data_IF_100194047345
#
_entry.id   IF_100194047345
#
_cell.length_a   1.000
_cell.length_b   1.000
_cell.length_c   1.000
_cell.angle_alpha   90.00
_cell.angle_beta   90.00
_cell.angle_gamma   90.00
#
_symmetry.space_group_name_H-M   'P 1'
#
loop_
_entity.id
_entity.type
_entity.pdbx_description
1 polymer ?
#
# COMPACT_ATOMS: atom_id res chain seq x y z
N UNK A 1 1.60 -3.21 -8.34
CA UNK A 1 1.29 -2.32 -7.10
C UNK A 1 0.40 -0.92 -7.12
N UNK A 2 -0.26 -1.03 -6.36
CA UNK A 2 -0.80 0.41 -6.15
C UNK A 2 0.18 0.98 -5.21
N UNK A 3 0.81 2.19 -4.76
CA UNK A 3 1.72 2.72 -3.64
C UNK A 3 1.03 4.29 -3.82
N UNK A 4 0.89 4.93 -2.44
CA UNK A 4 0.26 5.78 -2.30
C UNK A 4 1.46 6.81 -1.48
N UNK A 5 1.98 8.32 -2.13
CA UNK A 5 3.43 8.61 -1.84
C UNK A 5 2.39 10.00 -1.33
N UNK A 6 3.28 10.73 -0.03
CA UNK A 6 2.76 12.17 0.01
C UNK A 6 3.79 12.85 -0.89
N UNK A 7 3.02 13.83 -1.19
CA UNK A 7 4.28 15.05 -1.32
C UNK A 7 3.83 16.57 -1.37
N UNK A 8 5.02 17.43 -1.51
CA UNK A 8 4.56 18.70 -1.10
C UNK A 8 4.65 19.20 -2.96
N UNK A 9 4.06 19.60 -3.03
CA UNK A 9 3.59 20.84 -4.74
C UNK A 9 4.48 21.87 -4.11
N UNK A 10 5.20 22.65 -5.10
CA UNK A 10 6.41 23.76 -4.99
C UNK A 10 6.79 23.63 -6.30
N UNK A 11 6.44 25.11 -7.16
CA UNK A 11 7.19 25.45 -8.36
C UNK A 11 7.00 24.88 -9.41
N UNK A 12 5.82 23.89 -9.57
CA UNK A 12 5.46 22.93 -10.84
C UNK A 12 6.12 21.95 -10.40
N UNK A 13 6.55 21.33 -9.33
CA UNK A 13 7.12 20.52 -9.35
C UNK A 13 6.67 19.66 -8.08
N UNK A 14 6.66 18.20 -7.57
CA UNK A 14 5.76 17.44 -6.19
C UNK A 14 7.22 16.92 -5.72
N UNK A 15 7.72 17.83 -4.54
CA UNK A 15 8.80 17.58 -3.71
C UNK A 15 8.25 15.81 -2.81
N UNK A 16 8.48 14.79 -3.04
CA UNK A 16 8.22 13.67 -2.41
C UNK A 16 8.88 13.68 -0.58
N UNK A 17 8.01 13.51 0.30
CA UNK A 17 8.55 13.72 1.74
C UNK A 17 9.36 11.85 1.83
N UNK A 18 8.99 10.98 1.23
CA UNK A 18 9.83 9.92 1.32
C UNK A 18 9.71 9.25 -0.69
N UNK A 19 10.45 8.86 -0.76
CA UNK A 19 11.16 8.08 -2.31
C UNK A 19 10.13 7.08 -2.42
N UNK A 20 9.38 6.70 -2.96
CA UNK A 20 9.04 5.28 -3.41
C UNK A 20 10.09 4.03 -3.64
N UNK A 21 9.92 3.10 -2.84
CA UNK A 21 10.72 2.09 -3.23
C UNK A 21 9.88 0.66 -4.39
N UNK A 22 10.86 0.44 -5.15
CA UNK A 22 10.11 -1.25 -5.57
C UNK A 22 8.81 -0.08 -6.69
N UNK A 23 9.29 0.99 -7.47
CA UNK A 23 8.72 1.33 -8.23
C UNK A 23 9.20 1.55 -9.96
N UNK A 24 8.77 1.20 -10.64
CA UNK A 24 9.59 0.81 -12.05
C UNK A 24 9.05 2.10 -12.75
N UNK A 25 10.21 2.04 -13.34
CA UNK A 25 10.77 3.62 -14.30
C UNK A 25 9.59 3.52 -15.52
N UNK A 26 8.81 4.69 -15.20
CA UNK A 26 7.68 4.77 -16.19
C UNK A 26 5.92 4.70 -15.98
N UNK A 27 6.15 4.61 -14.50
CA UNK A 27 5.44 4.00 -13.91
C UNK A 27 4.00 5.12 -13.76
N UNK A 28 2.71 5.02 -14.54
CA UNK A 28 1.87 6.09 -14.79
C UNK A 28 1.11 6.67 -13.02
N UNK A 29 1.01 7.97 -12.87
CA UNK A 29 0.95 8.07 -11.80
C UNK A 29 -0.57 9.09 -11.81
N UNK A 30 -1.32 9.06 -10.51
CA UNK A 30 -2.88 9.87 -10.82
C UNK A 30 -2.22 11.32 -9.50
N UNK A 31 -2.43 12.02 -9.86
CA UNK A 31 -1.98 13.38 -8.66
C UNK A 31 -3.07 13.85 -8.60
N UNK A 32 -3.75 14.24 -7.54
CA UNK A 32 -4.68 15.25 -7.14
C UNK A 32 -4.28 16.05 -6.15
N UNK A 33 -4.44 17.38 -6.14
CA UNK A 33 -4.44 18.40 -5.60
C UNK A 33 -5.03 19.23 -4.25
N UNK A 34 -4.53 18.64 -2.95
CA UNK A 34 -5.46 18.88 -2.13
C UNK A 34 -5.42 20.49 -1.61
N UNK A 35 -6.45 20.95 -1.62
CA UNK A 35 -6.75 22.42 -0.44
C UNK A 35 -6.89 22.27 0.56
N UNK A 36 -5.84 22.31 1.77
CA UNK A 36 -5.55 22.28 3.11
C UNK A 36 -6.67 23.07 4.03
N UNK A 37 -7.71 24.15 3.53
CA UNK A 37 -8.20 24.18 3.68
C UNK A 37 -10.06 23.62 3.72
N UNK A 38 -10.01 22.86 2.78
CA UNK A 38 -11.31 22.43 2.29
C UNK A 38 -10.98 20.46 2.68
N UNK A 39 -10.11 19.98 2.71
CA UNK A 39 -9.92 18.63 3.03
C UNK A 39 -9.65 18.35 4.78
N UNK A 40 -10.51 17.63 5.15
CA UNK A 40 -10.16 16.69 6.78
C UNK A 40 -9.03 15.55 6.05
N UNK A 41 -7.55 16.10 7.24
CA UNK A 41 -6.53 15.11 6.68
C UNK A 41 -6.75 13.71 7.02
N UNK A 42 -8.03 13.56 7.88
CA UNK A 42 -8.03 12.28 8.73
C UNK A 42 -8.83 11.25 7.27
N UNK A 43 -9.83 12.51 6.65
CA UNK A 43 -11.03 11.39 5.72
C UNK A 43 -9.49 10.90 4.57
N UNK A 44 -8.72 12.16 4.32
CA UNK A 44 -7.87 11.70 3.45
C UNK A 44 -6.81 10.42 3.38
N UNK A 45 -6.47 10.34 4.76
CA UNK A 45 -5.86 8.96 5.33
C UNK A 45 -6.74 8.13 5.29
N UNK A 46 -7.88 8.25 5.66
CA UNK A 46 -8.64 6.83 5.32
C UNK A 46 -9.13 6.57 3.73
N UNK A 47 -9.22 7.46 3.23
CA UNK A 47 -8.84 7.34 1.58
C UNK A 47 -7.47 6.02 1.18
N UNK A 48 -6.44 7.24 1.52
CA UNK A 48 -5.32 6.29 1.34
C UNK A 48 -5.31 4.50 1.82
N UNK A 49 -5.63 4.61 3.11
CA UNK A 49 -6.00 3.22 3.85
C UNK A 49 -6.44 2.28 2.62
N UNK A 50 -7.88 2.66 2.48
CA UNK A 50 -9.21 2.36 1.57
C UNK A 50 -8.00 1.91 0.44
N UNK A 51 -7.33 2.85 -0.63
CA UNK A 51 -6.89 2.52 -2.05
C UNK A 51 -6.06 1.23 -1.98
N UNK A 52 -4.76 1.29 -0.53
CA UNK A 52 -4.17 0.17 -0.04
C UNK A 52 -4.65 -0.85 0.00
N UNK A 53 -5.82 -1.27 0.64
CA UNK A 53 -6.53 -2.70 1.11
C UNK A 53 -7.31 -3.21 -0.32
N UNK A 54 -7.45 -2.15 -1.42
CA UNK A 54 -8.05 -2.67 -2.68
C UNK A 54 -7.00 -3.40 -3.40
N UNK A 55 -5.69 -2.23 -3.52
CA UNK A 55 -4.53 -3.28 -4.31
C UNK A 55 -3.72 -4.31 -3.55
N UNK A 56 -3.99 -4.71 -2.10
CA UNK A 56 -3.99 -5.78 -1.61
C UNK A 56 -4.30 -6.95 -1.26
N UNK A 57 -5.94 -6.80 -1.99
CA UNK A 57 -6.59 -7.52 -2.23
C UNK A 57 -6.90 -8.38 -3.72
N UNK A 58 -6.15 -7.29 -4.41
CA UNK A 58 -5.92 -7.56 -5.75
C UNK A 58 -4.57 -8.57 -5.98
N UNK A 59 -3.38 -8.41 -5.48
CA UNK A 59 -2.69 -8.69 -5.36
C UNK A 59 -2.70 -10.19 -5.11
N UNK A 60 -3.53 -10.57 -3.96
CA UNK A 60 -4.40 -11.64 -3.31
C UNK A 60 -4.40 -12.55 -4.37
N UNK A 61 -5.23 -11.63 -4.90
CA UNK A 61 -6.12 -12.95 -6.06
C UNK A 61 -5.15 -13.57 -7.08
N UNK A 62 -3.84 -11.99 -7.34
CA UNK A 62 -2.71 -12.72 -8.10
C UNK A 62 -2.17 -14.20 -7.90
N UNK A 63 -1.48 -13.79 -6.74
CA UNK A 63 -0.56 -15.12 -6.22
C UNK A 63 -1.69 -16.13 -6.08
N UNK A 64 -2.89 -16.60 -5.91
CA UNK A 64 -3.96 -17.10 -5.56
C UNK A 64 -3.85 -18.02 -7.45
N UNK A 65 -4.19 -17.28 -8.32
CA UNK A 65 -4.73 -17.75 -9.47
C UNK A 65 -3.03 -17.93 -9.80
N UNK A 66 -2.03 -17.56 -9.50
CA UNK A 66 -0.58 -17.88 -9.92
C UNK A 66 -0.37 -19.29 -9.17
N UNK A 67 -1.16 -19.83 -8.30
CA UNK A 67 -0.87 -21.04 -7.56
C UNK A 67 0.01 -20.93 -6.49
N UNK A 68 0.40 -19.64 -6.24
CA UNK A 68 1.06 -19.44 -4.97
C UNK A 68 0.51 -19.22 -3.66
N UNK A 69 0.18 -20.46 -3.39
CA UNK A 69 -0.54 -20.72 -2.17
C UNK A 69 0.55 -21.71 -1.09
N UNK A 70 0.02 -21.46 0.25
CA UNK A 70 0.65 -22.29 1.11
C UNK A 70 -0.65 -23.17 1.96
N UNK A 71 -0.35 -24.22 2.22
CA UNK A 71 -1.28 -24.60 3.62
C UNK A 71 -1.49 -23.85 4.85
N UNK A 72 -2.75 -24.02 5.10
CA UNK A 72 -3.02 -23.04 6.82
C UNK A 72 -2.24 -23.70 8.01
N UNK A 73 -1.70 -24.80 7.98
CA UNK A 73 -1.16 -25.30 8.91
C UNK A 73 0.00 -24.97 8.76
N UNK A 74 1.34 -24.64 7.51
CA UNK A 74 2.38 -24.19 7.53
C UNK A 74 2.36 -22.43 8.16
N UNK A 75 1.43 -21.97 7.44
CA UNK A 75 1.67 -20.45 8.26
C UNK A 75 0.90 -20.54 10.38
N UNK A 76 -0.09 -21.71 10.55
CA UNK A 76 0.09 -21.19 11.92
C UNK A 76 1.29 -21.62 12.65
N UNK A 77 2.31 -22.95 12.08
CA UNK A 77 3.44 -23.11 12.61
C UNK A 77 4.37 -21.87 12.45
N UNK A 78 4.78 -20.90 11.78
CA UNK A 78 5.59 -20.07 11.06
C UNK A 78 5.11 -19.30 12.28
N UNK A 79 3.84 -18.48 12.54
CA UNK A 79 3.33 -17.39 13.38
C UNK A 79 3.70 -18.03 14.98
N UNK A 80 3.31 -19.37 15.39
CA UNK A 80 3.51 -19.98 16.40
C UNK A 80 5.34 -20.04 16.68
N UNK A 81 5.93 -19.56 15.79
CA UNK A 81 7.78 -19.92 16.07
C UNK A 81 7.62 -18.28 16.19
N UNK A 82 7.43 -17.44 15.16
CA UNK A 82 7.55 -16.39 15.14
C UNK A 82 7.41 -15.63 16.63
N UNK A 83 6.12 -15.77 16.96
CA UNK A 83 5.94 -14.72 18.31
C UNK A 83 5.66 -15.91 19.28
N UNK A 84 6.28 -16.89 19.59
CA UNK A 84 6.21 -17.90 20.89
C UNK A 84 4.97 -17.92 21.52
N UNK A 85 3.97 -18.45 20.29
CA UNK A 85 2.14 -18.99 20.49
C UNK A 85 2.27 -20.09 20.90
N UNK A 86 2.03 -20.83 22.54
CA UNK A 86 2.09 -22.18 22.59
C UNK A 86 0.96 -22.90 21.76
N UNK A 87 1.09 -24.06 21.13
CA UNK A 87 0.06 -24.72 20.42
C UNK A 87 -1.03 -25.20 21.24
#
# INVERSE_FOLDING_TARGET
MLKTVEGIYRNGQIEFTELPEDVNNSTQVLITFLDPNQIDPLKLRQLIEHLETIAGIQQGFEELNAGKTRPIGDFIQKMQEKYDISS
#
